data_IF_340135571963
#
_entry.id   IF_340135571963
#
_cell.length_a   1.000
_cell.length_b   1.000
_cell.length_c   1.000
_cell.angle_alpha   90.00
_cell.angle_beta   90.00
_cell.angle_gamma   90.00
#
_symmetry.space_group_name_H-M   'P 1'
#
loop_
_entity.id
_entity.type
_entity.pdbx_description
1 polymer ?
#
# COMPACT_ATOMS: atom_id res chain seq x y z
N UNK A 1 -12.44 -4.28 -11.19
CA UNK A 1 -11.33 -3.33 -10.35
C UNK A 1 -11.65 -2.24 -9.43
N UNK A 2 -11.35 -1.81 -8.43
CA UNK A 2 -11.91 -0.17 -8.62
C UNK A 2 -10.26 0.11 -8.58
N UNK A 3 -9.91 0.34 -10.13
CA UNK A 3 -8.56 1.06 -10.11
C UNK A 3 -9.53 2.74 -10.47
N UNK A 4 -8.51 2.80 -9.00
CA UNK A 4 -9.01 4.52 -8.72
C UNK A 4 -7.40 4.76 -9.47
N UNK A 5 -8.10 6.23 -10.47
CA UNK A 5 -7.41 7.14 -11.31
C UNK A 5 -6.83 8.13 -10.06
N UNK A 6 -5.67 7.90 -9.85
CA UNK A 6 -5.49 9.01 -8.90
C UNK A 6 -4.35 10.14 -9.76
N UNK A 7 -4.48 11.20 -9.44
CA UNK A 7 -3.89 12.39 -10.30
C UNK A 7 -2.93 13.04 -9.36
N UNK A 8 -1.72 13.73 -8.74
CA UNK A 8 -0.90 14.37 -7.84
C UNK A 8 -0.98 15.55 -9.16
N UNK A 9 -1.64 16.57 -8.75
CA UNK A 9 -1.65 18.34 -9.01
C UNK A 9 -0.75 18.78 -8.42
N UNK A 10 -0.79 19.98 -8.28
CA UNK A 10 0.35 21.16 -8.13
C UNK A 10 0.20 21.38 -6.76
N UNK A 11 -0.95 20.65 -5.88
CA UNK A 11 -1.45 21.42 -4.65
C UNK A 11 -0.85 20.20 -3.91
N UNK A 12 -0.04 19.61 -4.35
CA UNK A 12 0.75 18.15 -3.47
C UNK A 12 2.22 18.41 -3.57
N UNK A 13 3.32 18.85 -2.81
CA UNK A 13 4.21 19.48 -2.93
C UNK A 13 5.19 18.10 -3.51
N UNK A 14 6.52 17.97 -3.73
CA UNK A 14 7.60 17.17 -3.94
C UNK A 14 8.03 16.00 -3.21
N UNK A 15 8.15 16.53 -2.17
CA UNK A 15 8.30 16.02 -0.31
C UNK A 15 7.33 14.70 -0.07
N UNK A 16 6.34 14.87 -0.82
CA UNK A 16 5.60 14.00 -0.08
C UNK A 16 5.36 12.73 -0.30
N UNK A 17 5.66 11.85 0.53
CA UNK A 17 5.97 10.24 0.13
C UNK A 17 4.31 10.07 -0.07
N UNK A 18 4.17 8.83 -0.83
CA UNK A 18 3.45 7.67 -1.35
C UNK A 18 2.64 7.59 -0.38
N UNK A 19 3.53 7.02 0.69
CA UNK A 19 2.42 6.53 1.96
C UNK A 19 1.83 7.76 2.57
N UNK A 20 2.23 9.08 2.74
CA UNK A 20 1.49 10.23 2.85
C UNK A 20 0.47 10.75 2.00
N UNK A 21 0.39 10.93 0.98
CA UNK A 21 -0.29 10.85 -0.25
C UNK A 21 -1.27 9.85 0.21
N UNK A 22 -1.37 8.45 0.47
CA UNK A 22 -2.13 7.40 0.12
C UNK A 22 -3.14 7.86 1.59
N UNK A 23 -2.31 8.20 2.71
CA UNK A 23 -3.45 8.29 4.12
C UNK A 23 -3.84 9.69 3.90
N UNK A 24 -3.61 10.72 3.52
CA UNK A 24 -3.77 12.17 3.95
C UNK A 24 -4.61 12.68 2.66
N UNK A 25 -4.62 12.49 1.13
CA UNK A 25 -4.57 13.05 0.17
C UNK A 25 -5.72 11.71 -0.30
N UNK A 26 -6.05 10.16 -0.67
CA UNK A 26 -6.89 9.32 -1.05
C UNK A 26 -7.32 8.73 0.35
N UNK A 27 -7.01 9.00 1.23
CA UNK A 27 -8.03 8.72 2.70
C UNK A 27 -7.91 6.69 2.59
N UNK A 28 -7.06 6.45 2.11
CA UNK A 28 -6.57 4.92 2.36
C UNK A 28 -5.54 4.49 3.30
N UNK A 29 -6.30 4.41 3.89
CA UNK A 29 -5.31 4.58 5.87
C UNK A 29 -4.82 3.17 5.82
N UNK A 30 -5.22 1.67 5.34
CA UNK A 30 -5.02 0.66 5.18
C UNK A 30 -3.30 0.50 5.65
N UNK A 31 -2.24 1.00 4.43
CA UNK A 31 -0.90 1.12 4.65
C UNK A 31 -0.71 1.64 5.87
N UNK A 32 0.16 1.81 6.68
CA UNK A 32 0.62 2.23 8.21
C UNK A 32 2.02 2.69 7.71
N UNK A 33 1.75 3.87 8.99
CA UNK A 33 3.18 5.10 9.14
C UNK A 33 4.05 4.13 10.61
N UNK A 34 5.08 3.96 10.79
CA UNK A 34 5.80 3.75 11.80
C UNK A 34 7.01 4.28 11.91
N UNK A 35 7.90 3.80 11.08
CA UNK A 35 9.79 4.29 11.62
C UNK A 35 9.76 5.38 10.46
N UNK A 36 9.04 5.62 9.23
CA UNK A 36 9.51 6.27 8.31
C UNK A 36 10.78 6.25 7.50
N UNK A 37 11.77 5.65 7.95
CA UNK A 37 13.31 5.26 7.18
C UNK A 37 13.33 3.77 6.62
N UNK A 38 11.92 2.98 6.12
CA UNK A 38 12.08 1.61 5.49
C UNK A 38 12.86 0.62 6.36
N UNK A 39 12.77 1.00 7.73
CA UNK A 39 13.23 -0.54 8.34
C UNK A 39 12.04 -1.30 8.81
N UNK A 40 10.95 -0.66 9.01
CA UNK A 40 9.65 -2.16 9.90
C UNK A 40 8.78 -2.33 8.60
N UNK A 41 9.09 -1.99 7.56
CA UNK A 41 7.93 -2.57 6.68
C UNK A 41 6.50 -2.47 6.55
N UNK A 42 6.07 -1.87 7.82
CA UNK A 42 4.58 -1.59 8.03
C UNK A 42 4.01 -0.70 7.23
N UNK A 43 4.70 -0.01 6.40
CA UNK A 43 4.21 0.87 4.60
C UNK A 43 4.20 0.10 3.56
N UNK A 44 4.13 -0.94 3.62
CA UNK A 44 4.65 -1.51 2.39
C UNK A 44 3.51 -1.97 1.14
N UNK A 45 3.50 -1.36 0.15
CA UNK A 45 2.54 -1.49 -1.12
C UNK A 45 3.30 -2.40 -2.27
N UNK A 46 2.17 -3.09 -2.99
CA UNK A 46 2.54 -3.22 -3.96
C UNK A 46 3.20 -3.05 -5.49
N UNK A 47 3.86 -2.60 -6.51
CA UNK A 47 3.68 -1.88 -7.55
C UNK A 47 3.69 -2.90 -8.58
N UNK A 48 3.28 -2.58 -9.76
CA UNK A 48 3.06 -3.08 -10.98
C UNK A 48 3.50 -2.30 -11.93
N UNK A 49 4.47 -2.92 -12.92
CA UNK A 49 4.55 -2.04 -14.14
C UNK A 49 4.37 -3.36 -15.53
N UNK A 50 4.08 -2.61 -16.90
CA UNK A 50 3.41 -3.66 -17.84
C UNK A 50 4.75 -4.06 -18.37
N UNK A 51 4.38 -5.15 -18.32
CA UNK A 51 5.40 -6.08 -18.84
C UNK A 51 6.77 -6.77 -17.84
N UNK A 52 6.43 -6.01 -16.59
CA UNK A 52 7.35 -6.56 -15.39
C UNK A 52 6.46 -7.71 -14.40
N UNK A 53 7.28 -8.31 -13.29
CA UNK A 53 6.57 -8.87 -12.64
C UNK A 53 6.29 -7.81 -11.20
N UNK A 54 5.17 -8.31 -10.44
CA UNK A 54 5.02 -7.23 -9.41
C UNK A 54 6.12 -7.05 -8.31
N UNK A 55 6.08 -5.99 -7.71
CA UNK A 55 7.61 -5.94 -6.41
C UNK A 55 6.75 -4.85 -5.47
N UNK A 56 7.06 -5.16 -4.08
CA UNK A 56 7.05 -4.58 -2.84
C UNK A 56 8.03 -3.57 -2.90
N UNK A 57 7.33 -2.23 -2.65
CA UNK A 57 8.23 -1.68 -1.37
C UNK A 57 7.81 -0.75 -0.62
N UNK A 58 8.58 -0.06 0.22
CA UNK A 58 8.28 0.98 1.38
C UNK A 58 7.84 2.26 0.92
N UNK A 59 6.87 2.43 0.72
CA UNK A 59 6.07 3.99 0.58
C UNK A 59 6.28 5.08 1.14
N UNK A 60 6.73 5.52 2.53
CA UNK A 60 7.17 6.45 3.17
C UNK A 60 8.75 6.51 2.24
N UNK A 61 9.36 5.66 1.61
CA UNK A 61 10.73 6.04 0.85
C UNK A 61 10.72 6.11 -0.84
N UNK A 62 8.96 6.70 -0.84
CA UNK A 62 8.69 7.09 -2.23
C UNK A 62 8.15 8.32 -2.27
N UNK A 63 8.77 9.13 -3.39
CA UNK A 63 8.35 10.35 -3.11
C UNK A 63 6.89 10.08 -4.49
N UNK A 64 6.07 10.62 -4.30
CA UNK A 64 4.73 10.18 -4.81
C UNK A 64 4.50 10.78 -6.28
N UNK A 65 5.47 12.05 -6.70
CA UNK A 65 5.45 12.24 -7.52
C UNK A 65 6.21 11.17 -8.89
N UNK A 66 7.42 10.63 -8.16
CA UNK A 66 8.01 9.66 -9.11
C UNK A 66 6.85 7.92 -9.42
N UNK A 67 5.83 8.46 -8.87
CA UNK A 67 5.18 7.11 -9.05
C UNK A 67 4.29 7.66 -10.58
N UNK A 68 4.39 8.31 -11.32
CA UNK A 68 3.85 8.25 -12.73
C UNK A 68 3.70 7.03 -13.44
N UNK A 69 2.70 6.85 -14.11
CA UNK A 69 2.56 5.38 -14.53
C UNK A 69 2.69 4.30 -13.93
N UNK A 70 3.08 4.03 -12.79
CA UNK A 70 3.01 2.95 -12.22
C UNK A 70 1.62 2.83 -11.31
N UNK A 71 1.69 1.27 -11.41
CA UNK A 71 0.35 1.11 -10.69
C UNK A 71 0.24 0.50 -9.36
N UNK A 72 -0.10 1.03 -8.19
CA UNK A 72 -0.16 0.73 -6.99
C UNK A 72 -1.09 0.24 -6.52
N UNK A 73 -1.25 -0.78 -5.68
CA UNK A 73 -1.95 -1.60 -4.92
C UNK A 73 -1.72 -1.70 -3.50
N UNK A 74 -2.63 -1.20 -2.64
CA UNK A 74 -2.83 -1.15 -1.55
C UNK A 74 -3.47 -2.26 -0.76
N UNK A 75 -3.27 -2.58 0.29
CA UNK A 75 -4.52 -3.48 1.45
C UNK A 75 -5.57 -3.67 0.98
N UNK A 76 -6.48 -2.28 0.98
CA UNK A 76 -7.52 -2.18 0.25
C UNK A 76 -7.94 -2.13 -1.03
N UNK A 77 -6.89 -2.01 -2.09
CA UNK A 77 -7.06 -2.47 -3.68
C UNK A 77 -7.35 -3.62 -3.53
N UNK A 78 -6.34 -4.81 -2.92
CA UNK A 78 -6.14 -6.19 -3.15
C UNK A 78 -7.56 -7.18 -2.52
N UNK A 79 -7.59 -6.53 -1.23
CA UNK A 79 -9.38 -7.06 -1.05
C UNK A 79 -9.71 -5.98 0.67
N UNK A 80 -11.27 -6.50 0.42
CA UNK A 80 -12.13 -5.56 1.51
C UNK A 80 -13.71 -5.91 1.98
N UNK A 81 -14.05 -5.19 2.96
CA UNK A 81 -15.44 -6.02 3.48
C UNK A 81 -16.94 -5.64 2.25
N UNK A 82 -16.61 -4.85 1.58
CA UNK A 82 -17.40 -4.56 0.36
C UNK A 82 -17.16 -5.77 -0.95
N UNK A 83 -15.60 -6.47 -1.42
CA UNK A 83 -15.62 -7.36 -2.46
C UNK A 83 -15.20 -8.37 -2.05
N UNK A 84 -15.02 -8.58 -0.67
CA UNK A 84 -14.75 -9.78 -0.47
C UNK A 84 -13.16 -9.61 -0.11
N UNK A 85 -12.55 -10.28 0.76
CA UNK A 85 -10.85 -10.68 1.39
C UNK A 85 -10.23 -11.18 0.20
N UNK A 86 -8.99 -11.46 0.14
CA UNK A 86 -8.01 -11.83 -0.25
C UNK A 86 -7.34 -13.26 0.19
N UNK A 87 -7.48 -14.27 -0.44
CA UNK A 87 -6.74 -15.47 0.17
C UNK A 87 -5.62 -15.29 1.09
N UNK A 88 -4.30 -14.28 0.95
CA UNK A 88 -3.51 -13.78 2.06
C UNK A 88 -4.12 -13.20 2.96
N UNK A 89 -5.24 -12.43 2.99
CA UNK A 89 -5.37 -11.86 4.07
C UNK A 89 -6.46 -12.69 5.27
N UNK A 90 -6.98 -13.16 4.64
CA UNK A 90 -7.62 -14.18 5.40
C UNK A 90 -6.83 -15.65 6.04
N UNK A 91 -6.01 -16.31 5.48
CA UNK A 91 -5.06 -17.21 5.76
C UNK A 91 -4.07 -16.64 6.49
N UNK A 92 -4.03 -15.12 6.46
CA UNK A 92 -3.17 -14.72 8.02
C UNK A 92 -4.09 -14.34 9.03
N UNK A 93 -5.51 -14.02 8.62
CA UNK A 93 -6.20 -13.77 9.95
C UNK A 93 -6.73 -15.11 10.66
N UNK A 94 -6.77 -16.61 9.85
CA UNK A 94 -7.32 -18.19 10.48
C UNK A 94 -6.30 -18.44 10.89
N UNK A 95 -5.08 -18.35 10.54
CA UNK A 95 -3.98 -18.46 11.02
C UNK A 95 -3.36 -18.20 12.50
N UNK A 96 -4.18 -17.17 12.72
CA UNK A 96 -3.79 -16.39 13.99
C UNK A 96 -2.16 -15.89 13.81
N UNK A 97 -2.18 -15.45 12.59
CA UNK A 97 -1.28 -14.60 12.40
C UNK A 97 -1.13 -13.20 12.82
N UNK A 98 -1.91 -12.36 13.11
CA UNK A 98 -2.25 -10.88 13.73
C UNK A 98 -2.78 -10.84 14.70
N UNK A 99 -2.20 -10.26 16.01
CA UNK A 99 -2.54 -10.44 17.41
C UNK A 99 -2.79 -8.72 17.00
N UNK A 100 -2.24 -7.23 17.23
CA UNK A 100 -2.30 -5.98 17.67
C UNK A 100 -2.90 -5.66 15.98
N UNK A 101 -2.62 -6.53 15.01
CA UNK A 101 -3.32 -6.08 13.63
C UNK A 101 -2.55 -4.69 12.76
N UNK A 102 -1.29 -4.19 13.78
CA UNK A 102 -1.00 -2.95 12.91
C UNK A 102 0.07 -3.35 11.51
N UNK A 103 0.71 -4.17 11.87
CA UNK A 103 2.18 -4.63 10.88
C UNK A 103 0.73 -5.42 9.80
N UNK A 104 -0.19 -6.14 10.59
CA UNK A 104 -0.68 -6.96 8.96
C UNK A 104 -0.88 -6.79 7.57
N UNK A 105 -1.72 -5.70 7.71
CA UNK A 105 -1.24 -5.14 6.16
C UNK A 105 -0.04 -5.09 5.35
N UNK A 106 0.95 -4.62 5.84
CA UNK A 106 2.31 -4.70 5.15
C UNK A 106 2.45 -6.18 5.15
N UNK A 107 2.77 -7.00 6.36
CA UNK A 107 2.80 -8.62 5.78
C UNK A 107 2.07 -9.00 4.61
N UNK A 108 0.57 -8.89 4.75
CA UNK A 108 0.01 -9.38 3.23
C UNK A 108 0.65 -8.51 1.87
N UNK A 109 0.91 -7.69 1.82
CA UNK A 109 1.56 -6.96 1.14
C UNK A 109 2.91 -7.33 0.22
N UNK A 110 3.77 -7.98 1.27
CA UNK A 110 5.27 -8.40 1.07
C UNK A 110 4.97 -10.05 0.47
N UNK A 111 3.47 -10.76 0.71
CA UNK A 111 3.29 -11.63 0.38
C UNK A 111 2.85 -11.91 -1.33
N UNK A 112 2.33 -10.68 -1.77
CA UNK A 112 1.46 -10.14 -2.91
C UNK A 112 2.35 -9.78 -4.10
#
# INVERSE_FOLDING_TARGET
LLNIDASVGCEVSSDVTLLDYLRLHAGLRGTKYMCREGGCGACIVSVHQPNSTSYAINSCMKPVTSCHGLEITTIEGLGNRLKGYHELQTTLADGHGSQCGYCSPAWVMSMN
#
